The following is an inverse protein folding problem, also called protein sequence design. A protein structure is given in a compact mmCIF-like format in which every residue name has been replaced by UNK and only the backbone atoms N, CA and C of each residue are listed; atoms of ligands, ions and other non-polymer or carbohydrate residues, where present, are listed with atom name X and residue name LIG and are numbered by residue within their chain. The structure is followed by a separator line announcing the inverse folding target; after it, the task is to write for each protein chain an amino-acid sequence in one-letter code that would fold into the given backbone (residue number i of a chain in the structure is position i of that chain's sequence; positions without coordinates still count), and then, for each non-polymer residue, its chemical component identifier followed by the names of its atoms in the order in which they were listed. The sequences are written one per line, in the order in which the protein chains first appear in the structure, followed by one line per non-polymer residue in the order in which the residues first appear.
data_IF_091521465648
#
_entry.id   IF_091521465648
#
_cell.length_a   1.000
_cell.length_b   1.000
_cell.length_c   1.000
_cell.angle_alpha   90.00
_cell.angle_beta   90.00
_cell.angle_gamma   90.00
#
_symmetry.space_group_name_H-M   'P 1'
#
loop_
_entity.id
_entity.type
_entity.pdbx_description
1 polymer ?
#
# COMPACT_ATOMS: atom_id res chain seq x y z
N UNK A 1 25.73 -2.87 -4.39
CA UNK A 1 24.74 -2.54 -4.98
C UNK A 1 24.39 -4.58 -5.16
N UNK A 2 23.00 -4.79 -4.79
CA UNK A 2 22.65 -6.28 -4.24
C UNK A 2 21.43 -6.25 -5.86
N UNK A 3 21.82 -7.22 -6.46
CA UNK A 3 21.33 -7.32 -7.80
C UNK A 3 20.39 -8.56 -8.23
N UNK A 4 18.99 -8.01 -8.92
CA UNK A 4 18.18 -9.00 -8.76
C UNK A 4 18.70 -10.24 -10.67
N UNK A 5 19.17 -11.38 -10.27
CA UNK A 5 19.09 -12.42 -11.23
C UNK A 5 18.16 -12.39 -12.29
N UNK A 6 16.91 -12.35 -11.77
CA UNK A 6 15.83 -12.34 -13.22
C UNK A 6 15.53 -11.20 -13.83
N UNK A 7 15.37 -9.96 -13.31
CA UNK A 7 15.15 -8.76 -14.06
C UNK A 7 16.10 -7.23 -13.90
N UNK A 8 17.31 -8.09 -13.48
CA UNK A 8 18.35 -6.79 -13.17
C UNK A 8 18.01 -5.72 -12.52
N UNK A 9 17.24 -5.50 -11.46
CA UNK A 9 17.46 -4.58 -10.77
C UNK A 9 17.90 -4.58 -9.58
N UNK A 10 18.59 -3.33 -9.34
CA UNK A 10 19.07 -3.19 -8.18
C UNK A 10 19.29 -2.54 -7.53
N UNK A 11 19.27 -2.77 -6.02
CA UNK A 11 18.78 -2.58 -4.67
C UNK A 11 20.19 -1.98 -3.74
N UNK A 12 20.10 -1.23 -3.22
CA UNK A 12 21.18 -0.40 -1.97
C UNK A 12 21.31 -1.23 -0.92
N UNK A 13 19.96 -2.09 -0.25
CA UNK A 13 20.23 -3.06 0.85
C UNK A 13 19.78 -4.25 0.03
N UNK A 14 20.66 -5.72 0.92
CA UNK A 14 20.23 -6.76 0.75
C UNK A 14 18.79 -6.90 1.02
N UNK A 15 18.20 -6.60 1.81
CA UNK A 15 16.82 -7.39 2.38
C UNK A 15 15.70 -6.82 1.32
N UNK A 16 15.81 -5.19 0.48
CA UNK A 16 15.46 -4.69 -0.23
C UNK A 16 15.61 -5.89 -1.68
N UNK A 17 16.61 -6.56 -1.60
CA UNK A 17 16.61 -8.06 -3.06
C UNK A 17 15.53 -8.77 -2.15
N UNK A 18 16.09 -9.20 -1.19
CA UNK A 18 14.80 -10.61 -0.64
C UNK A 18 13.80 -9.99 -0.90
N UNK A 19 13.10 -8.95 -0.10
CA UNK A 19 11.44 -8.40 -0.31
C UNK A 19 11.16 -8.62 -1.80
N UNK A 20 12.54 -7.96 -3.12
CA UNK A 20 11.81 -8.51 -4.18
C UNK A 20 11.91 -9.46 -4.98
N UNK A 21 12.36 -10.27 -4.48
CA UNK A 21 12.58 -12.03 -4.67
C UNK A 21 11.22 -12.57 -5.00
N UNK A 22 9.94 -12.00 -3.80
CA UNK A 22 9.16 -12.26 -3.63
C UNK A 22 7.89 -12.19 -4.53
N UNK A 23 8.31 -11.14 -5.40
CA UNK A 23 7.67 -10.65 -6.68
C UNK A 23 7.68 -12.24 -7.82
N UNK A 24 8.70 -12.81 -7.56
CA UNK A 24 9.59 -13.45 -8.62
C UNK A 24 9.24 -15.29 -8.58
N UNK A 25 9.11 -15.97 -6.43
CA UNK A 25 8.54 -16.77 -6.42
C UNK A 25 6.97 -16.69 -6.23
N UNK A 26 6.33 -15.50 -5.83
CA UNK A 26 4.94 -15.92 -5.89
C UNK A 26 4.87 -15.77 -4.72
N UNK A 27 5.72 -15.95 -3.66
CA UNK A 27 5.77 -16.26 -2.05
C UNK A 27 5.13 -15.17 -1.17
N UNK A 28 4.24 -15.74 -0.15
CA UNK A 28 3.16 -14.83 0.56
C UNK A 28 3.02 -14.79 1.94
N UNK A 29 3.98 -14.46 2.78
CA UNK A 29 4.32 -15.15 4.01
C UNK A 29 3.31 -14.57 4.96
N UNK A 30 2.71 -13.66 4.48
CA UNK A 30 2.11 -13.23 5.58
C UNK A 30 0.70 -13.26 5.25
N UNK A 31 -0.27 -13.84 6.20
CA UNK A 31 -1.49 -14.78 5.85
C UNK A 31 -2.51 -13.89 6.97
N UNK A 32 -3.92 -13.78 6.65
CA UNK A 32 -5.00 -12.81 7.37
C UNK A 32 -5.48 -13.86 8.17
N UNK A 33 -5.43 -13.99 9.39
CA UNK A 33 -6.25 -15.27 10.21
C UNK A 33 -7.73 -14.81 9.92
N UNK A 34 -8.13 -14.03 9.45
CA UNK A 34 -9.95 -13.79 9.50
C UNK A 34 -10.43 -14.21 7.78
N UNK A 35 -9.81 -14.60 7.23
CA UNK A 35 -10.28 -14.98 5.94
C UNK A 35 -8.76 -15.04 4.53
N UNK A 36 -7.71 -15.43 5.50
CA UNK A 36 -7.02 -16.67 4.76
C UNK A 36 -6.16 -15.96 3.52
N UNK A 37 -6.56 -14.48 3.29
CA UNK A 37 -5.60 -14.19 2.10
C UNK A 37 -4.46 -13.52 2.18
N UNK A 38 -3.33 -14.19 1.80
CA UNK A 38 -1.54 -14.05 1.99
C UNK A 38 -1.22 -12.57 0.76
N UNK A 39 0.14 -12.00 1.47
CA UNK A 39 0.71 -10.99 0.91
C UNK A 39 1.84 -11.40 1.33
N UNK A 40 2.61 -10.39 0.16
CA UNK A 40 4.28 -10.61 0.19
C UNK A 40 4.79 -9.49 1.63
N UNK A 41 3.82 -8.60 1.57
CA UNK A 41 4.60 -7.76 2.78
C UNK A 41 3.50 -7.50 4.01
N UNK A 42 3.91 -7.37 4.87
CA UNK A 42 3.06 -7.07 6.44
C UNK A 42 2.71 -6.19 5.87
N UNK A 43 2.83 -5.05 5.61
CA UNK A 43 2.41 -3.76 5.35
C UNK A 43 0.85 -4.23 4.40
N UNK A 44 0.94 -4.86 3.25
CA UNK A 44 -0.04 -5.24 2.57
C UNK A 44 -0.92 -5.96 3.56
N UNK A 45 -0.61 -6.98 4.32
CA UNK A 45 -1.49 -7.44 5.82
C UNK A 45 -1.98 -6.33 6.83
N UNK A 46 -1.60 -5.75 6.77
CA UNK A 46 -1.98 -4.89 8.15
C UNK A 46 -2.96 -3.80 7.36
N UNK A 47 -2.38 -3.30 6.05
CA UNK A 47 -3.58 -2.50 5.55
C UNK A 47 -4.77 -3.30 4.63
N UNK A 48 -4.79 -4.71 4.35
CA UNK A 48 -5.82 -5.52 4.52
C UNK A 48 -6.75 -6.08 5.62
N UNK A 49 -6.03 -5.58 6.69
CA UNK A 49 -6.53 -6.10 8.09
C UNK A 49 -7.95 -4.71 8.38
N UNK A 50 -7.70 -3.99 7.70
CA UNK A 50 -8.79 -2.33 7.97
C UNK A 50 -10.11 -3.16 7.37
N UNK A 51 -9.82 -3.99 6.15
CA UNK A 51 -11.87 -4.26 5.96
C UNK A 51 -12.33 -5.43 6.73
N UNK A 52 -11.73 -5.88 7.50
CA UNK A 52 -12.47 -6.35 8.84
C UNK A 52 -12.58 -5.66 9.57
N UNK A 53 -12.04 -4.54 10.51
CA UNK A 53 -12.29 -3.54 11.26
C UNK A 53 -12.93 -2.60 11.16
N UNK A 54 -13.18 -2.54 9.79
CA UNK A 54 -13.82 -0.71 9.23
C UNK A 54 -12.74 0.72 9.68
N UNK A 55 -11.44 0.10 9.93
CA UNK A 55 -11.05 1.31 10.13
C UNK A 55 -10.34 2.35 9.39
N UNK A 56 -10.57 3.88 9.73
CA UNK A 56 -10.54 4.82 8.04
C UNK A 56 -9.55 5.35 8.96
N UNK A 57 -8.16 5.70 9.21
CA UNK A 57 -7.48 6.54 10.47
C UNK A 57 -7.06 7.65 9.49
N UNK A 58 -7.70 8.47 8.46
CA UNK A 58 -7.38 8.99 7.46
C UNK A 58 -8.34 9.70 7.28
N UNK A 59 -8.79 10.82 7.87
CA UNK A 59 -9.89 11.73 7.63
C UNK A 59 -9.62 13.02 6.62
N UNK A 60 -10.10 13.11 5.78
CA UNK A 60 -10.28 15.04 4.96
C UNK A 60 -10.74 16.06 6.01
N UNK A 61 -9.91 16.49 6.34
CA UNK A 61 -9.76 17.89 6.80
C UNK A 61 -11.21 19.23 6.49
N UNK A 62 -11.75 18.67 5.32
CA UNK A 62 -12.29 19.80 4.78
C UNK A 62 -13.61 19.29 4.95
N UNK A 63 -14.22 17.78 4.67
CA UNK A 63 -15.58 17.80 4.42
C UNK A 63 -15.58 16.36 5.71
N UNK A 64 -14.32 16.26 6.41
CA UNK A 64 -14.67 14.87 7.75
C UNK A 64 -14.91 13.70 6.86
N UNK A 65 -14.52 13.27 5.99
CA UNK A 65 -14.91 11.78 5.47
C UNK A 65 -13.44 11.33 5.74
N UNK A 66 -13.38 9.97 6.04
CA UNK A 66 -12.97 9.39 6.53
C UNK A 66 -11.99 7.94 5.23
N UNK A 67 -10.74 7.73 5.11
CA UNK A 67 -10.13 6.71 3.99
C UNK A 67 -9.66 5.94 4.96
N UNK A 68 -9.78 4.34 4.60
CA UNK A 68 -8.48 3.29 4.79
C UNK A 68 -7.26 3.52 4.81
N UNK A 69 -7.10 4.00 3.72
CA UNK A 69 -5.75 4.42 3.00
C UNK A 69 -5.47 6.01 3.06
N UNK A 70 -4.37 6.51 2.94
CA UNK A 70 -3.80 7.55 2.51
C UNK A 70 -3.98 8.17 1.42
N UNK A 71 -3.41 7.09 0.33
CA UNK A 71 -3.61 7.43 -1.11
C UNK A 71 -4.91 7.58 -1.40
N UNK A 72 -6.06 7.10 -0.90
CA UNK A 72 -7.57 7.43 -1.01
C UNK A 72 -8.00 8.54 -0.80
N UNK A 73 -7.25 8.94 0.55
CA UNK A 73 -7.43 10.09 0.74
C UNK A 73 -6.64 11.72 -0.21
N UNK A 74 -5.59 11.10 -0.59
CA UNK A 74 -4.63 12.13 -1.32
C UNK A 74 -5.40 12.24 -2.30
N UNK A 75 -6.06 10.91 -2.96
CA UNK A 75 -7.26 11.06 -4.33
C UNK A 75 -8.31 12.15 -3.90
N UNK A 76 -9.04 11.91 -2.62
CA UNK A 76 -9.80 12.66 -2.49
C UNK A 76 -9.57 14.06 -2.36
N UNK A 77 -8.67 14.52 -1.79
CA UNK A 77 -8.64 15.52 -1.79
C UNK A 77 -8.22 16.68 -2.76
N UNK A 78 -8.16 16.31 -3.84
CA UNK A 78 -8.10 16.41 -5.23
C UNK A 78 -9.61 17.13 -5.68
N UNK A 79 -10.20 17.40 -4.93
CA UNK A 79 -12.10 17.19 -5.71
C UNK A 79 -11.80 18.42 -5.09
N UNK A 80 -11.28 19.05 -3.74
CA UNK A 80 -11.67 20.21 -3.17
C UNK A 80 -11.26 21.15 -3.66
N UNK A 81 -9.50 20.82 -4.57
CA UNK A 81 -8.69 21.54 -5.18
C UNK A 81 -9.06 22.41 -6.56
N UNK A 82 -10.29 21.49 -7.11
CA UNK A 82 -10.93 22.13 -7.83
C UNK A 82 -11.27 24.09 -7.92
N UNK A 83 -10.08 24.69 -7.63
CA UNK A 83 -9.86 25.95 -8.15
C UNK A 83 -10.11 25.83 -9.75
N UNK A 84 -11.58 26.06 -9.85
CA UNK A 84 -11.51 26.45 -11.55
C UNK A 84 -10.21 27.21 -12.55
N UNK A 85 -9.40 26.33 -13.36
CA UNK A 85 -8.74 26.99 -14.06
C UNK A 85 -8.96 27.71 -15.13
N UNK A 86 -10.24 28.37 -14.95
CA UNK A 86 -10.46 28.92 -16.33
C UNK A 86 -11.80 30.04 -15.59
N UNK A 87 -10.91 31.32 -15.43
CA UNK A 87 -11.13 32.85 -15.89
C UNK A 87 -10.61 33.74 -16.03
#
# INVERSE_FOLDING_TARGET
PYSCCICNNSFSLKYLLTYHLLIHTGEKPYSCNICNKSFSFESGLTKHSRVHTDEKPFSCSICNKSFSRESYLTKHSRVHTIEKPYS
#
